data_IF_583070724481
#
_entry.id   IF_583070724481
#
_cell.length_a   1.000
_cell.length_b   1.000
_cell.length_c   1.000
_cell.angle_alpha   90.00
_cell.angle_beta   90.00
_cell.angle_gamma   90.00
#
_symmetry.space_group_name_H-M   'P 1'
#
loop_
_entity.id
_entity.type
_entity.pdbx_description
1 polymer ?
#
# COMPACT_ATOMS: atom_id res chain seq x y z
N UNK A 1 7.74 -12.73 -5.11
CA UNK A 1 6.83 -11.97 -4.42
C UNK A 1 6.41 -12.92 -3.11
N UNK A 2 6.59 -11.86 -2.22
CA UNK A 2 6.11 -12.62 -0.36
C UNK A 2 5.33 -11.76 -0.22
N UNK A 3 4.58 -12.38 0.90
CA UNK A 3 4.11 -11.95 1.48
C UNK A 3 3.98 -10.90 2.83
N UNK A 4 2.96 -9.93 3.15
CA UNK A 4 3.67 -8.98 3.62
C UNK A 4 2.30 -8.88 4.93
N UNK A 5 2.63 -8.52 6.31
CA UNK A 5 0.89 -7.96 6.85
C UNK A 5 1.83 -6.50 7.35
N UNK A 6 0.68 -5.49 7.16
CA UNK A 6 0.95 -4.50 7.70
C UNK A 6 0.81 -4.02 8.72
N UNK A 7 1.43 -3.46 9.35
CA UNK A 7 1.32 -3.34 11.90
C UNK A 7 1.35 -2.12 11.73
N UNK A 8 1.69 -0.98 10.90
CA UNK A 8 1.13 0.52 11.68
C UNK A 8 0.66 1.18 10.37
N UNK A 9 -0.07 2.18 10.58
CA UNK A 9 -1.07 3.43 9.90
C UNK A 9 -0.04 3.13 8.63
N UNK A 10 0.25 2.99 7.27
CA UNK A 10 0.84 3.83 6.62
C UNK A 10 1.39 5.30 6.41
N UNK A 11 2.07 5.72 5.94
CA UNK A 11 2.65 7.40 5.96
C UNK A 11 1.61 7.75 4.14
N UNK A 12 0.98 8.39 4.21
CA UNK A 12 0.47 8.87 2.58
C UNK A 12 -0.16 9.87 2.17
N UNK A 13 -1.49 10.09 1.58
CA UNK A 13 -1.98 11.11 1.23
C UNK A 13 -3.59 10.79 1.48
N UNK A 14 -4.25 9.61 1.49
CA UNK A 14 -5.15 8.72 1.28
C UNK A 14 -5.79 9.19 3.04
N UNK A 15 -6.85 9.58 2.79
CA UNK A 15 -7.77 9.78 4.57
C UNK A 15 -7.15 8.86 5.20
N UNK A 16 -7.64 9.82 7.00
CA UNK A 16 -6.52 8.67 7.79
C UNK A 16 -7.50 7.67 8.16
N UNK A 17 -9.23 7.63 8.35
CA UNK A 17 -9.59 6.27 8.12
C UNK A 17 -8.93 5.23 6.96
N UNK A 18 -9.24 5.59 5.75
CA UNK A 18 -8.32 4.46 4.91
C UNK A 18 -6.90 3.89 4.93
N UNK A 19 -5.93 4.79 5.35
CA UNK A 19 -5.23 4.53 5.85
C UNK A 19 -4.90 3.31 7.24
N UNK A 20 -5.95 3.84 7.97
CA UNK A 20 -6.11 2.92 9.23
C UNK A 20 -6.24 1.47 8.81
N UNK A 21 -7.50 1.04 7.56
CA UNK A 21 -7.77 -0.34 7.15
C UNK A 21 -6.74 -0.78 6.78
N UNK A 22 -5.43 -0.53 6.35
CA UNK A 22 -4.33 -1.35 6.32
C UNK A 22 -4.07 -2.10 6.68
N UNK A 23 -4.13 -1.89 8.23
CA UNK A 23 -3.27 -2.33 9.39
C UNK A 23 -4.12 -3.54 9.84
N UNK A 24 -3.18 -4.73 9.53
CA UNK A 24 -3.70 -6.41 9.83
C UNK A 24 -3.52 -6.52 8.66
N UNK A 25 -3.39 -5.85 7.53
CA UNK A 25 -3.89 -6.69 5.95
C UNK A 25 -2.49 -7.20 5.71
N UNK A 26 -3.11 -8.50 5.04
CA UNK A 26 -1.83 -9.40 4.56
C UNK A 26 -1.85 -8.81 2.86
N UNK A 27 -0.76 -8.39 2.49
CA UNK A 27 -0.39 -8.15 0.78
C UNK A 27 0.32 -9.15 0.33
N UNK A 28 0.33 -9.35 -0.89
CA UNK A 28 1.47 -9.97 -1.91
C UNK A 28 2.09 -8.75 -2.53
N UNK A 29 3.36 -8.91 -2.22
CA UNK A 29 3.84 -7.72 -2.32
C UNK A 29 5.99 -8.00 -3.23
N UNK A 30 6.69 -7.12 -3.73
CA UNK A 30 7.92 -7.16 -3.80
C UNK A 30 8.28 -6.02 -3.26
N UNK A 31 9.74 -6.58 -2.68
CA UNK A 31 10.87 -5.46 -2.09
C UNK A 31 11.68 -4.80 -3.08
N UNK A 32 11.50 -3.49 -3.34
CA UNK A 32 11.83 -3.12 -4.03
C UNK A 32 13.51 -1.35 -3.06
N UNK A 33 13.95 -1.15 -4.15
CA UNK A 33 14.70 0.29 -3.78
C UNK A 33 13.83 1.12 -4.88
N UNK A 34 13.40 2.11 -3.89
CA UNK A 34 12.91 3.67 -4.40
C UNK A 34 13.03 4.74 -3.71
N UNK A 35 13.24 5.76 -4.76
CA UNK A 35 14.01 7.04 -4.07
C UNK A 35 12.70 8.34 -4.32
N UNK A 36 11.85 7.59 -4.58
CA UNK A 36 10.57 8.80 -5.04
C UNK A 36 9.34 8.05 -5.09
N UNK A 37 8.37 8.62 -4.81
CA UNK A 37 6.80 8.20 -4.90
C UNK A 37 5.89 9.47 -5.20
N UNK A 38 4.74 9.16 -5.86
CA UNK A 38 3.58 10.13 -6.11
C UNK A 38 2.68 10.31 -4.77
N UNK A 39 2.16 11.09 -4.30
CA UNK A 39 0.92 11.32 -3.39
C UNK A 39 -0.23 11.20 -4.05
N UNK A 40 -0.95 10.19 -3.96
CA UNK A 40 -2.22 9.45 -4.30
C UNK A 40 -3.32 10.86 -4.88
N UNK A 41 -3.58 11.54 -3.57
CA UNK A 41 -4.92 13.15 -4.28
C UNK A 41 -4.43 13.93 -5.08
N UNK A 42 -3.06 14.20 -4.41
CA UNK A 42 -2.37 15.69 -5.17
C UNK A 42 -1.66 15.42 -6.56
N UNK A 43 -1.08 14.14 -6.83
CA UNK A 43 0.01 13.73 -7.49
C UNK A 43 1.12 14.54 -7.09
N UNK A 44 1.33 15.03 -5.80
CA UNK A 44 2.61 15.79 -6.13
C UNK A 44 3.56 14.33 -5.53
N UNK A 45 4.80 15.21 -6.02
CA UNK A 45 6.41 14.25 -5.86
C UNK A 45 6.80 14.43 -4.45
N UNK A 46 6.85 12.82 -3.74
CA UNK A 46 7.55 13.05 -2.81
C UNK A 46 8.86 12.55 -2.61
N UNK A 47 10.16 13.10 -2.37
CA UNK A 47 11.58 11.99 -2.59
C UNK A 47 11.98 11.88 -1.27
N UNK A 48 12.42 10.56 -0.91
CA UNK A 48 13.20 10.08 -0.09
C UNK A 48 14.71 9.78 -0.18
N UNK A 49 15.43 10.14 1.01
CA UNK A 49 17.09 10.16 0.30
C UNK A 49 17.54 8.71 0.02
N UNK A 50 16.92 8.07 0.65
CA UNK A 50 17.11 5.91 0.78
C UNK A 50 15.97 5.49 1.46
N UNK A 51 15.50 4.49 0.56
CA UNK A 51 14.59 3.59 1.67
C UNK A 51 14.52 2.38 0.44
N UNK A 52 14.05 0.98 1.67
CA UNK A 52 13.62 -0.02 0.94
C UNK A 52 12.11 -0.15 0.76
N UNK A 53 11.33 -0.56 0.15
CA UNK A 53 9.95 -0.60 0.05
C UNK A 53 9.49 -1.43 -0.67
N UNK A 54 8.27 -2.24 -0.10
CA UNK A 54 6.96 -3.16 -0.45
C UNK A 54 6.55 -2.52 -1.77
N UNK A 55 6.56 -2.83 -3.04
CA UNK A 55 5.50 -2.38 -3.69
C UNK A 55 4.41 -3.43 -3.66
N UNK A 56 3.06 -2.70 -3.69
CA UNK A 56 2.40 -3.94 -4.23
C UNK A 56 0.97 -3.74 -5.62
N UNK A 57 0.73 -3.82 -6.64
CA UNK A 57 0.05 -3.88 -7.58
C UNK A 57 -1.34 -3.30 -7.42
N UNK A 58 -1.49 -2.51 -7.43
CA UNK A 58 -2.73 -1.18 -6.94
C UNK A 58 -4.02 -2.51 -6.54
N UNK A 59 -4.88 -3.30 -8.33
CA UNK A 59 -5.61 -4.56 -8.12
C UNK A 59 -5.76 -5.44 -7.23
N UNK A 60 -4.29 -5.58 -6.80
CA UNK A 60 -3.86 -6.59 -5.24
C UNK A 60 -4.24 -6.10 -4.75
N UNK A 61 -3.71 -4.75 -4.61
CA UNK A 61 -4.05 -4.16 -2.34
C UNK A 61 -5.42 -3.89 -2.15
N UNK A 62 -6.08 -3.40 -3.30
CA UNK A 62 -7.89 -3.15 -3.44
C UNK A 62 -8.26 -5.12 -3.04
N UNK A 63 -7.91 -5.68 -4.16
CA UNK A 63 -8.43 -6.71 -3.53
C UNK A 63 -8.45 -7.41 -2.41
N UNK A 64 -7.26 -7.38 -2.15
CA UNK A 64 -6.74 -7.74 -0.65
C UNK A 64 -7.79 -7.03 0.63
N UNK A 65 -7.93 -5.80 0.15
CA UNK A 65 -8.78 -5.16 1.67
C UNK A 65 -9.96 -5.75 1.73
N UNK A 66 -10.67 -6.30 0.50
CA UNK A 66 -12.36 -6.47 -0.22
C UNK A 66 -12.18 -7.92 0.45
N UNK A 67 -11.49 -9.35 0.12
CA UNK A 67 -10.71 -10.69 0.85
C UNK A 67 -11.48 -10.22 2.43
N UNK A 68 -10.43 -9.21 3.50
CA UNK A 68 -10.34 -8.54 4.56
C UNK A 68 -11.21 -8.70 4.99
N UNK A 69 -12.62 -8.29 4.41
CA UNK A 69 -13.77 -7.83 4.49
C UNK A 69 -13.95 -6.18 5.04
N UNK A 70 -13.02 -5.16 4.32
CA UNK A 70 -12.54 -3.74 4.52
C UNK A 70 -13.04 -2.92 3.38
N UNK A 71 -14.63 -3.40 2.99
CA UNK A 71 -14.77 -2.89 1.60
C UNK A 71 -15.03 -1.69 1.24
N UNK A 72 -15.13 -0.58 2.28
CA UNK A 72 -15.32 0.90 2.31
C UNK A 72 -14.29 1.43 2.03
N UNK A 73 -12.65 0.80 2.41
CA UNK A 73 -11.26 1.22 2.04
C UNK A 73 -11.42 1.15 0.48
N UNK A 74 -11.77 -0.23 0.32
CA UNK A 74 -11.63 -0.28 -1.01
C UNK A 74 -12.30 -0.10 -2.04
N UNK A 75 -13.78 0.30 -1.59
CA UNK A 75 -14.29 1.03 -2.82
C UNK A 75 -13.61 3.05 -2.83
N UNK A 76 -13.35 3.44 -1.85
CA UNK A 76 -12.23 4.46 -1.59
C UNK A 76 -11.29 4.60 -2.79
N UNK A 77 -10.16 3.78 -2.76
CA UNK A 77 -9.07 3.25 -3.30
C UNK A 77 -9.65 3.14 -5.24
N UNK A 78 -10.70 2.53 -5.50
CA UNK A 78 -11.21 2.45 -6.42
C UNK A 78 -11.94 3.53 -7.31
N UNK A 79 -12.21 4.62 -6.23
CA UNK A 79 -13.02 5.71 -6.87
C UNK A 79 -11.91 6.69 -7.29
N UNK A 80 -11.08 6.47 -6.78
CA UNK A 80 -9.28 7.45 -6.52
C UNK A 80 -8.73 7.16 -8.35
N UNK A 81 -8.75 8.35 -8.78
CA UNK A 81 -8.16 8.14 -9.92
C UNK A 81 -6.04 7.62 -10.35
N UNK A 82 -5.94 6.80 -10.66
CA UNK A 82 -4.67 6.60 -10.82
C UNK A 82 -4.29 5.91 -12.28
N UNK A 83 -3.18 5.68 -12.95
CA UNK A 83 -2.81 5.18 -14.12
C UNK A 83 -3.05 3.84 -13.99
N UNK A 84 -3.09 3.40 -14.96
CA UNK A 84 -2.92 1.82 -15.10
C UNK A 84 -1.68 1.38 -14.23
N UNK A 85 -1.82 0.00 -14.28
CA UNK A 85 -0.47 -0.71 -13.54
C UNK A 85 0.09 0.10 -12.99
N UNK A 86 -0.33 0.83 -12.34
CA UNK A 86 -0.14 1.88 -10.70
C UNK A 86 0.34 0.49 -9.66
N UNK A 87 1.32 1.18 -8.61
CA UNK A 87 1.80 0.33 -7.57
C UNK A 87 1.26 1.37 -6.11
N UNK A 88 1.31 0.87 -4.88
CA UNK A 88 0.95 0.95 -3.95
C UNK A 88 2.40 0.94 -3.25
N UNK A 89 2.68 2.24 -2.17
CA UNK A 89 3.73 2.29 -1.48
C UNK A 89 4.11 1.39 -0.46
N UNK A 90 4.43 0.35 0.55
CA UNK A 90 4.68 0.38 2.09
C UNK A 90 5.91 0.38 2.44
N UNK A 91 6.33 1.34 3.42
CA UNK A 91 7.79 1.21 4.11
C UNK A 91 7.57 -0.03 4.88
N UNK A 92 9.06 -0.69 4.55
CA UNK A 92 9.51 -1.63 5.52
C UNK A 92 9.77 -1.55 7.05
N UNK A 93 9.59 -0.68 7.58
CA UNK A 93 9.28 -0.26 8.82
C UNK A 93 7.88 -0.42 9.12
N UNK A 94 6.83 -0.35 8.46
CA UNK A 94 5.45 0.03 8.33
C UNK A 94 4.80 -1.97 8.20
N UNK A 95 6.23 -3.18 8.24
CA UNK A 95 5.66 -4.43 7.05
C UNK A 95 6.38 -5.46 7.95
N UNK A 96 5.78 -6.27 8.05
CA UNK A 96 6.12 -7.63 8.56
C UNK A 96 6.13 -9.08 7.79
N UNK A 97 7.49 -9.35 7.49
CA UNK A 97 6.75 -10.71 6.27
C UNK A 97 6.22 -11.40 6.96
N UNK A 98 5.50 -12.21 6.21
CA UNK A 98 4.60 -13.84 6.72
C UNK A 98 4.71 -15.12 5.78
N UNK A 99 5.67 -15.53 7.00
CA UNK A 99 6.39 -16.99 6.32
C UNK A 99 5.37 -17.90 5.46
N UNK A 100 5.77 -18.53 4.41
CA UNK A 100 4.82 -19.60 4.07
C UNK A 100 4.56 -20.49 4.86
N UNK A 101 3.63 -21.15 5.12
CA UNK A 101 3.15 -21.89 5.90
C UNK A 101 3.56 -23.71 5.26
#
# INVERSE_FOLDING_TARGET
>A
MIAIQIIEVPAGEAPGWVREEWVGCILPAELVGATWAKGVRTGAPHVFPFGTWYWVAWERAVRALESQGKGEAADWWRSTPHPPDEYLLFRIEECKVVPPD
#
